data_IF_903269995863
#
_entry.id   IF_903269995863
#
_cell.length_a   1.000
_cell.length_b   1.000
_cell.length_c   1.000
_cell.angle_alpha   90.00
_cell.angle_beta   90.00
_cell.angle_gamma   90.00
#
_symmetry.space_group_name_H-M   'P 1'
#
loop_
_entity.id
_entity.type
_entity.pdbx_description
1 polymer ?
#
# COMPACT_ATOMS: atom_id res chain seq x y z
N UNK A 1 7.05 6.16 17.13
CA UNK A 1 5.40 6.20 16.95
C UNK A 1 5.73 7.82 16.06
N UNK A 2 4.93 7.85 15.31
CA UNK A 2 4.09 8.99 14.42
C UNK A 2 2.95 8.68 14.91
N UNK A 3 2.02 9.03 16.03
CA UNK A 3 0.61 9.25 15.72
C UNK A 3 0.45 9.92 15.16
N UNK A 4 -0.52 9.69 14.21
CA UNK A 4 -1.57 10.39 12.66
C UNK A 4 -2.33 11.00 13.50
N UNK A 5 -2.03 12.51 13.54
CA UNK A 5 -2.81 13.53 13.57
C UNK A 5 -3.73 14.17 12.51
N UNK A 6 -4.31 13.45 11.42
CA UNK A 6 -4.96 13.67 10.54
C UNK A 6 -6.41 12.76 10.78
N UNK A 7 -7.04 13.37 11.51
CA UNK A 7 -8.71 12.46 11.32
C UNK A 7 -9.55 13.09 10.52
N UNK A 8 -8.98 13.37 8.98
CA UNK A 8 -9.71 13.98 8.10
C UNK A 8 -10.87 12.47 7.17
N UNK A 9 -11.87 12.99 7.19
CA UNK A 9 -12.55 12.19 6.06
C UNK A 9 -12.26 12.05 4.36
N UNK A 10 -12.13 10.37 3.63
CA UNK A 10 -11.95 10.89 2.54
C UNK A 10 -10.37 10.80 1.54
N UNK A 11 -9.37 10.39 3.04
CA UNK A 11 -8.08 10.61 2.49
C UNK A 11 -8.05 9.37 1.52
N UNK A 12 -6.92 9.79 0.40
CA UNK A 12 -6.38 9.26 -0.24
C UNK A 12 -4.75 7.71 0.33
N UNK A 13 -4.58 6.93 -0.41
CA UNK A 13 -3.75 5.96 -0.14
C UNK A 13 -3.09 5.29 -1.21
N UNK A 14 -1.76 5.36 -2.29
CA UNK A 14 -1.00 4.63 -2.19
C UNK A 14 -0.09 3.96 -1.84
N UNK A 15 0.14 2.51 -1.76
CA UNK A 15 0.91 1.25 -1.86
C UNK A 15 1.66 0.65 -2.79
N UNK A 16 3.30 1.33 -2.64
CA UNK A 16 4.14 0.57 -3.79
C UNK A 16 4.56 -0.50 -3.02
N UNK A 17 4.31 -1.90 -3.61
CA UNK A 17 4.85 -3.21 -3.24
C UNK A 17 6.14 -3.18 -4.11
N UNK A 18 7.41 -2.98 -3.82
CA UNK A 18 8.63 -3.20 -4.48
C UNK A 18 8.61 -4.64 -4.95
N UNK A 19 9.86 -5.04 -6.00
CA UNK A 19 9.85 -6.47 -6.82
C UNK A 19 10.35 -7.01 -5.60
N UNK A 20 11.35 -6.34 -4.75
CA UNK A 20 12.22 -6.96 -3.56
C UNK A 20 11.89 -7.36 -2.36
N UNK A 21 10.69 -7.40 -2.53
CA UNK A 21 9.58 -7.93 -1.23
C UNK A 21 9.96 -9.23 -1.09
N UNK A 22 10.86 -9.52 0.20
CA UNK A 22 10.86 -11.03 0.24
C UNK A 22 9.50 -11.27 1.73
N UNK A 23 8.82 -12.03 1.45
CA UNK A 23 8.22 -12.57 2.60
C UNK A 23 8.64 -13.82 3.34
N UNK A 24 10.14 -13.88 3.53
CA UNK A 24 10.77 -14.77 4.48
C UNK A 24 10.82 -14.20 5.75
N UNK A 25 10.69 -12.85 5.81
CA UNK A 25 10.76 -12.46 7.48
C UNK A 25 9.21 -11.81 7.67
N UNK A 26 8.07 -12.19 7.28
CA UNK A 26 6.65 -12.10 7.10
C UNK A 26 6.32 -13.03 8.22
N UNK A 27 6.90 -12.90 9.76
CA UNK A 27 6.34 -13.51 10.96
C UNK A 27 4.70 -13.14 11.32
N UNK A 28 4.42 -14.15 11.42
CA UNK A 28 2.57 -14.15 11.80
C UNK A 28 2.50 -13.38 13.20
N UNK A 29 3.62 -12.96 13.80
CA UNK A 29 3.35 -11.97 14.71
C UNK A 29 3.54 -10.67 13.98
N UNK A 30 4.16 -10.39 13.07
CA UNK A 30 3.73 -9.26 11.99
C UNK A 30 2.85 -8.64 10.97
N UNK A 31 2.48 -9.48 10.84
CA UNK A 31 0.88 -10.19 10.07
C UNK A 31 -0.17 -9.63 11.11
N UNK A 32 -0.66 -10.44 11.96
CA UNK A 32 -1.13 -10.34 12.97
C UNK A 32 -1.57 -8.68 14.01
N UNK A 33 -0.28 -8.22 14.50
CA UNK A 33 0.07 -6.83 14.93
C UNK A 33 -0.50 -6.10 13.83
N UNK A 34 0.08 -6.16 12.48
CA UNK A 34 -0.44 -5.32 11.64
C UNK A 34 -2.18 -5.38 11.24
N UNK A 35 -2.71 -6.51 10.84
CA UNK A 35 -3.97 -6.55 11.34
C UNK A 35 -4.65 -6.14 12.27
N UNK A 36 -4.07 -5.56 13.33
CA UNK A 36 -4.68 -5.07 14.71
C UNK A 36 -5.00 -4.15 14.93
N UNK A 37 -3.42 -3.26 13.91
CA UNK A 37 -3.26 -1.92 13.81
C UNK A 37 -4.17 -1.65 12.67
N UNK A 38 -4.41 -2.30 12.08
CA UNK A 38 -5.61 -2.21 10.60
C UNK A 38 -6.79 -1.74 11.29
N UNK A 39 -7.49 -2.84 12.49
CA UNK A 39 -8.18 -2.70 12.52
C UNK A 39 -8.81 -1.82 13.62
N UNK A 40 -8.04 -1.26 14.22
CA UNK A 40 -7.66 -0.20 15.26
C UNK A 40 -7.59 1.32 14.11
N UNK A 41 -7.16 1.07 13.07
CA UNK A 41 -6.62 2.31 12.41
C UNK A 41 -7.88 2.62 11.80
N UNK A 42 -8.87 3.94 12.15
CA UNK A 42 -10.09 4.40 11.70
C UNK A 42 -10.09 4.34 9.93
N UNK A 43 -10.07 3.30 9.61
CA UNK A 43 -10.35 3.38 7.81
C UNK A 43 -11.38 3.93 7.79
N UNK A 44 -10.89 4.86 6.86
CA UNK A 44 -11.87 6.27 6.60
C UNK A 44 -13.04 5.79 6.04
N UNK A 45 -14.60 5.99 6.55
CA UNK A 45 -15.39 6.12 5.56
C UNK A 45 -15.33 6.93 4.24
N UNK A 46 -15.42 6.13 3.64
CA UNK A 46 -15.05 6.68 1.80
C UNK A 46 -13.69 7.12 1.51
N UNK A 47 -12.97 6.40 2.09
CA UNK A 47 -11.54 6.32 1.73
C UNK A 47 -11.23 5.71 0.08
N UNK A 48 -10.06 6.09 -0.34
CA UNK A 48 -9.69 5.14 -1.20
C UNK A 48 -8.29 4.87 -1.08
N UNK A 49 -7.90 3.55 -1.86
CA UNK A 49 -6.74 2.68 -1.78
C UNK A 49 -6.20 2.40 -2.82
N UNK A 50 -4.92 2.56 -3.39
CA UNK A 50 -4.49 1.75 -4.89
C UNK A 50 -3.19 0.68 -3.96
N UNK A 51 -3.13 0.08 -4.82
CA UNK A 51 -1.76 -0.88 -4.55
C UNK A 51 -1.28 -0.85 -5.79
N UNK A 52 -0.20 -0.84 -6.08
CA UNK A 52 0.79 -1.20 -6.80
C UNK A 52 2.15 -2.31 -6.87
N UNK A 53 2.06 -3.77 -7.19
CA UNK A 53 2.72 -4.36 -6.72
C UNK A 53 3.21 -5.23 -8.51
N UNK A 54 4.88 -5.16 -7.47
CA UNK A 54 5.70 -5.70 -8.77
C UNK A 54 5.94 -7.29 -8.91
N UNK A 55 5.26 -8.14 -7.42
CA UNK A 55 5.38 -9.66 -7.65
C UNK A 55 4.33 -10.33 -7.34
N UNK A 56 4.11 -11.43 -7.96
CA UNK A 56 3.02 -12.30 -7.56
C UNK A 56 2.39 -12.23 -6.46
N UNK A 57 3.55 -12.39 -5.59
CA UNK A 57 3.11 -12.56 -4.17
C UNK A 57 2.41 -11.48 -3.46
N UNK A 58 3.07 -10.18 -3.70
CA UNK A 58 2.79 -8.79 -3.10
C UNK A 58 1.03 -8.97 -3.67
N UNK A 59 0.78 -9.19 -5.18
CA UNK A 59 -0.39 -9.22 -5.87
C UNK A 59 -1.76 -9.90 -4.66
N UNK A 60 -1.27 -11.24 -4.53
CA UNK A 60 -1.29 -11.95 -3.32
C UNK A 60 -2.68 -11.29 -1.73
N UNK A 61 -1.37 -10.66 -1.65
CA UNK A 61 -1.40 -10.14 -0.37
C UNK A 61 -2.32 -9.17 -0.23
N UNK A 62 -2.17 -8.14 -1.62
CA UNK A 62 -3.32 -7.31 -1.83
C UNK A 62 -4.51 -7.76 -1.74
N UNK A 63 -4.74 -8.54 -2.34
CA UNK A 63 -6.28 -9.13 -2.89
C UNK A 63 -6.89 -10.19 -1.32
N UNK A 64 -6.10 -10.40 -0.79
CA UNK A 64 -6.51 -10.83 1.22
C UNK A 64 -7.07 -9.93 1.80
N UNK A 65 -5.93 -8.73 1.71
CA UNK A 65 -6.35 -7.32 2.16
C UNK A 65 -7.54 -6.88 1.45
N UNK A 66 -8.24 -6.57 0.01
CA UNK A 66 -8.98 -6.22 -0.11
C UNK A 66 -10.29 -6.54 -0.23
N UNK A 67 -9.87 -8.45 0.36
CA UNK A 67 -11.54 -8.94 0.37
C UNK A 67 -11.64 -8.84 2.41
N UNK A 68 -10.59 -8.27 2.85
CA UNK A 68 -10.80 -8.39 4.18
C UNK A 68 -11.61 -6.94 4.63
N UNK A 69 -10.79 -6.04 3.61
CA UNK A 69 -11.39 -4.41 3.65
C UNK A 69 -13.55 -4.33 3.21
N UNK A 70 -13.29 -5.06 2.11
CA UNK A 70 -14.69 -5.31 1.50
C UNK A 70 -15.82 -5.87 2.24
N UNK A 71 -15.52 -6.75 3.37
CA UNK A 71 -16.27 -7.28 3.84
C UNK A 71 -16.71 -6.40 5.31
N UNK A 72 -16.30 -5.12 5.38
CA UNK A 72 -16.71 -4.17 6.40
C UNK A 72 -17.09 -2.70 5.72
N UNK A 73 -16.75 -3.24 4.67
CA UNK A 73 -17.14 -1.42 3.78
C UNK A 73 -16.46 -0.14 4.10
N UNK A 74 -15.52 -0.65 3.96
CA UNK A 74 -14.29 0.53 4.40
C UNK A 74 -13.96 1.29 3.72
N UNK A 75 -12.88 0.71 2.33
CA UNK A 75 -12.12 1.55 1.75
C UNK A 75 -12.53 1.36 -0.07
N UNK A 76 -12.50 2.06 -0.77
CA UNK A 76 -12.65 1.93 -2.60
C UNK A 76 -10.83 1.45 -2.61
N UNK A 77 -11.32 -0.11 -3.29
CA UNK A 77 -9.95 -0.41 -2.94
C UNK A 77 -9.38 -1.48 -4.51
N UNK A 78 -8.50 -0.32 -5.01
CA UNK A 78 -7.70 -0.50 -6.72
C UNK A 78 -6.52 -1.12 -6.48
N UNK A 79 -6.31 -2.66 -7.18
CA UNK A 79 -4.97 -3.16 -6.80
C UNK A 79 -5.05 -3.17 -8.50
N UNK A 80 -3.25 -3.29 -8.56
CA UNK A 80 -2.58 -2.62 -9.90
C UNK A 80 -1.46 -3.24 -9.77
N UNK A 81 -0.72 -3.76 -11.10
CA UNK A 81 0.40 -4.70 -11.43
C UNK A 81 1.47 -3.43 -12.14
N UNK A 82 2.46 -4.24 -12.03
CA UNK A 82 3.67 -3.43 -12.07
C UNK A 82 3.66 -1.99 -12.73
N UNK A 83 3.38 -1.90 -14.21
CA UNK A 83 2.97 -1.05 -14.64
C UNK A 83 1.64 0.40 -14.51
N UNK A 84 1.10 -0.29 -13.36
CA UNK A 84 0.27 0.54 -13.52
C UNK A 84 -0.02 2.19 -12.25
N UNK A 85 1.34 2.29 -11.93
CA UNK A 85 1.70 3.26 -11.38
C UNK A 85 0.97 4.37 -12.04
N UNK A 86 1.25 5.17 -12.93
CA UNK A 86 0.48 5.87 -13.79
C UNK A 86 -1.18 5.95 -13.08
N UNK A 87 -1.68 4.98 -13.82
CA UNK A 87 -3.18 4.42 -13.62
C UNK A 87 -3.77 4.37 -12.04
N UNK A 88 -2.68 3.69 -10.98
CA UNK A 88 -3.13 4.67 -9.76
C UNK A 88 -3.08 6.11 -9.01
N UNK A 89 -2.29 6.41 -9.74
CA UNK A 89 -1.89 8.29 -9.50
C UNK A 89 -3.01 8.31 -9.70
N UNK A 90 -3.59 8.77 -11.04
CA UNK A 90 -4.76 8.91 -12.33
C UNK A 90 -6.07 8.77 -11.14
N UNK A 91 -6.36 7.11 -10.99
CA UNK A 91 -7.36 6.95 -9.91
C UNK A 91 -7.32 7.92 -8.63
N UNK A 92 -6.56 8.44 -7.94
CA UNK A 92 -6.39 8.97 -7.07
C UNK A 92 -6.81 10.51 -7.19
N UNK A 93 -6.37 11.31 -7.99
CA UNK A 93 -6.12 11.99 -8.35
C UNK A 93 -4.88 13.14 -7.59
N UNK A 94 -3.89 12.47 -7.64
CA UNK A 94 -3.11 13.03 -7.19
C UNK A 94 -1.13 12.94 -8.18
N UNK A 95 -1.85 13.77 -9.17
CA UNK A 95 -0.68 13.72 -10.25
C UNK A 95 -0.04 15.02 -10.14
N UNK A 96 -0.48 16.02 -8.74
CA UNK A 96 0.72 17.07 -8.70
C UNK A 96 2.12 16.20 -7.66
N UNK A 97 1.56 15.21 -7.45
CA UNK A 97 2.76 14.49 -6.76
C UNK A 97 3.28 13.49 -7.38
N UNK A 98 3.36 13.34 -8.64
CA UNK A 98 3.87 12.16 -9.39
C UNK A 98 5.37 12.03 -8.75
N UNK A 99 6.25 13.03 -9.32
CA UNK A 99 7.59 13.35 -9.28
C UNK A 99 8.10 12.86 -8.04
N UNK A 100 7.58 13.57 -6.73
CA UNK A 100 8.29 12.79 -5.76
C UNK A 100 7.45 11.86 -5.03
N UNK A 101 6.40 11.00 -5.68
CA UNK A 101 6.17 9.35 -6.10
C UNK A 101 7.00 8.80 -6.35
N UNK A 102 7.79 8.85 -7.46
CA UNK A 102 8.45 7.89 -8.57
C UNK A 102 9.68 8.36 -7.64
N UNK A 103 10.33 9.49 -7.32
CA UNK A 103 11.22 9.68 -6.61
C UNK A 103 11.71 8.81 -5.10
N UNK A 104 10.74 8.66 -4.15
CA UNK A 104 10.67 7.82 -3.19
C UNK A 104 10.68 6.24 -3.76
N UNK A 105 9.82 5.90 -4.63
CA UNK A 105 9.84 4.62 -5.10
C UNK A 105 11.18 4.02 -5.63
N UNK A 106 11.90 5.04 -6.24
CA UNK A 106 13.29 4.43 -6.67
C UNK A 106 14.03 4.41 -5.70
N UNK A 107 14.09 5.33 -5.20
CA UNK A 107 15.16 5.77 -3.47
C UNK A 107 14.60 4.03 -2.79
N UNK A 108 13.65 3.34 -2.69
CA UNK A 108 13.16 2.26 -1.99
C UNK A 108 13.91 1.37 -2.98
N UNK A 109 13.71 0.92 -4.79
CA UNK A 109 14.09 0.23 -4.89
C UNK A 109 15.87 -0.23 -5.52
N UNK A 110 16.62 0.73 -5.27
CA UNK A 110 17.78 0.89 -4.78
C UNK A 110 18.32 0.53 -3.31
N UNK A 111 17.93 0.70 -2.47
CA UNK A 111 18.12 0.41 -1.11
C UNK A 111 18.25 -1.16 -1.05
N UNK A 112 17.05 -1.47 -1.67
CA UNK A 112 16.66 -3.19 -1.34
C UNK A 112 17.67 -4.06 -2.08
N UNK A 113 18.03 -3.17 -3.77
CA UNK A 113 19.30 -3.76 -4.41
C UNK A 113 20.56 -3.97 -3.78
N UNK A 114 21.09 -3.32 -3.10
CA UNK A 114 21.97 -3.16 -2.01
C UNK A 114 21.97 -4.06 -0.82
N UNK A 115 21.00 -4.15 -0.52
CA UNK A 115 20.59 -5.45 0.77
C UNK A 115 20.36 -6.86 0.63
N UNK A 116 20.62 -7.20 -0.77
CA UNK A 116 20.92 -8.67 -1.03
C UNK A 116 21.95 -9.18 -1.80
N UNK A 117 23.03 -8.10 -1.88
CA UNK A 117 24.49 -8.42 -1.72
C UNK A 117 25.16 -8.62 -0.65
#
# INVERSE_FOLDING_TARGET
MLEDQYDSPGKLGLVVMCKSISTRDLSFKAIFSAGKRMKKAKFRSHGKVAFVTKSAVSFGLARIYKSAAEVADLDEIRILRSDGLEKAIQWLGVEQYSDPIHHQITRYEQVAEYAVK
#
